data_IF_435331780220
#
_entry.id   IF_435331780220
#
_cell.length_a   1.000
_cell.length_b   1.000
_cell.length_c   1.000
_cell.angle_alpha   90.00
_cell.angle_beta   90.00
_cell.angle_gamma   90.00
#
_symmetry.space_group_name_H-M   'P 1'
#
loop_
_entity.id
_entity.type
_entity.pdbx_description
1 polymer ?
#
# COMPACT_ATOMS: atom_id res chain seq x y z
N UNK A 1 -0.44 -22.21 -37.48
CA UNK A 1 -2.18 -21.67 -36.28
C UNK A 1 -2.03 -20.42 -36.17
N UNK A 2 -2.75 -19.65 -35.93
CA UNK A 2 -3.11 -18.20 -35.73
C UNK A 2 -3.07 -17.75 -34.54
N UNK A 3 -3.30 -18.64 -33.35
CA UNK A 3 -3.21 -18.64 -32.32
C UNK A 3 -1.78 -18.40 -31.31
N UNK A 4 -1.02 -19.25 -32.34
CA UNK A 4 0.27 -19.57 -31.79
C UNK A 4 0.99 -18.06 -32.08
N UNK A 5 0.79 -17.81 -33.30
CA UNK A 5 1.20 -16.20 -33.47
C UNK A 5 1.27 -15.49 -32.80
N UNK A 6 -0.09 -15.30 -32.37
CA UNK A 6 -0.95 -14.32 -31.24
C UNK A 6 -0.38 -14.39 -30.19
N UNK A 7 0.58 -15.41 -29.80
CA UNK A 7 1.00 -15.96 -28.29
C UNK A 7 2.85 -15.15 -28.54
N UNK A 8 3.13 -15.28 -29.67
CA UNK A 8 4.35 -15.30 -29.99
C UNK A 8 4.89 -13.67 -29.67
N UNK A 9 3.39 -12.49 -29.83
CA UNK A 9 3.59 -11.76 -30.21
C UNK A 9 3.24 -10.87 -28.81
N UNK A 10 3.10 -11.69 -27.77
CA UNK A 10 3.09 -10.78 -26.26
C UNK A 10 3.93 -11.42 -25.75
N UNK A 11 4.38 -10.63 -24.88
CA UNK A 11 5.48 -10.65 -24.08
C UNK A 11 4.90 -10.84 -22.23
N UNK A 12 5.96 -11.60 -21.62
CA UNK A 12 5.26 -11.81 -20.51
C UNK A 12 5.52 -10.17 -19.27
N UNK A 13 4.58 -10.12 -18.62
CA UNK A 13 4.20 -8.78 -17.94
C UNK A 13 4.40 -9.33 -16.33
N UNK A 14 5.45 -8.17 -16.19
CA UNK A 14 6.36 -8.14 -15.21
C UNK A 14 5.34 -7.49 -14.12
N UNK A 15 4.26 -7.94 -13.42
CA UNK A 15 3.45 -7.10 -12.39
C UNK A 15 4.13 -6.44 -11.48
N UNK A 16 5.31 -7.02 -10.77
CA UNK A 16 5.82 -6.71 -9.73
C UNK A 16 6.27 -5.57 -10.33
N UNK A 17 6.88 -5.26 -11.38
CA UNK A 17 7.59 -4.07 -11.88
C UNK A 17 6.53 -2.68 -11.58
N UNK A 18 5.18 -3.21 -12.26
CA UNK A 18 4.54 -2.46 -12.29
C UNK A 18 3.75 -1.61 -11.11
N UNK A 19 3.70 -3.15 -10.02
CA UNK A 19 3.23 -2.39 -8.95
C UNK A 19 4.02 -1.64 -7.98
N UNK A 20 4.97 -1.59 -8.32
CA UNK A 20 6.05 -0.96 -7.52
C UNK A 20 5.57 0.92 -7.88
N UNK A 21 5.10 0.76 -9.13
CA UNK A 21 5.07 2.14 -9.59
C UNK A 21 3.83 2.95 -9.65
N UNK A 22 3.00 1.81 -8.93
CA UNK A 22 1.62 2.57 -8.26
C UNK A 22 1.85 3.57 -7.47
N UNK A 23 0.59 4.71 -8.09
CA UNK A 23 0.64 6.13 -7.16
C UNK A 23 -0.74 6.44 -6.86
N UNK A 24 -1.02 6.34 -6.20
CA UNK A 24 -2.61 6.47 -5.70
C UNK A 24 -2.96 7.87 -5.06
N UNK A 25 -4.46 8.28 -5.14
CA UNK A 25 -4.68 9.34 -4.53
C UNK A 25 -4.99 9.16 -2.96
N UNK A 26 -5.09 10.31 -1.90
CA UNK A 26 -5.98 10.11 -0.75
C UNK A 26 -7.57 9.08 -1.14
N UNK A 27 -8.15 9.94 -2.11
CA UNK A 27 -9.40 9.48 -2.40
C UNK A 27 -9.84 7.78 -2.65
N UNK A 28 -8.54 7.51 -3.51
CA UNK A 28 -8.23 5.86 -3.61
C UNK A 28 -7.89 5.26 -2.79
N UNK A 29 -7.03 5.58 -1.63
CA UNK A 29 -6.37 4.89 -0.61
C UNK A 29 -7.16 4.75 0.39
N UNK A 30 -8.33 5.47 0.38
CA UNK A 30 -9.08 5.90 1.32
C UNK A 30 -10.65 4.41 1.03
N UNK A 31 -10.59 4.28 -0.30
CA UNK A 31 -11.66 3.06 -0.73
C UNK A 31 -11.07 1.80 -0.70
N UNK A 32 -9.90 2.28 -0.86
CA UNK A 32 -9.04 0.32 -0.83
C UNK A 32 -9.19 -0.06 0.74
N UNK A 33 -9.28 1.16 1.65
CA UNK A 33 -8.74 0.89 2.95
C UNK A 33 -10.15 0.59 3.74
N UNK A 34 -10.89 1.43 3.19
CA UNK A 34 -12.46 1.54 3.98
C UNK A 34 -12.69 2.67 4.94
N UNK A 35 -11.91 3.46 5.11
CA UNK A 35 -11.66 4.26 6.01
C UNK A 35 -12.26 5.97 5.09
N UNK A 36 -12.21 7.30 6.26
CA UNK A 36 -12.68 7.72 5.37
C UNK A 36 -11.46 9.16 5.50
N UNK A 37 -11.99 10.18 4.82
CA UNK A 37 -10.68 10.87 4.31
C UNK A 37 -9.62 11.40 5.99
N UNK A 38 -11.02 11.75 7.04
CA UNK A 38 -9.78 12.30 7.49
C UNK A 38 -9.50 11.39 8.72
N UNK A 39 -9.82 10.39 8.50
CA UNK A 39 -8.97 9.17 9.23
C UNK A 39 -7.45 8.92 8.64
N UNK A 40 -7.74 9.24 7.23
CA UNK A 40 -6.41 8.44 6.70
C UNK A 40 -5.54 10.02 6.67
N UNK A 41 -6.34 11.12 6.57
CA UNK A 41 -5.05 11.73 6.36
C UNK A 41 -4.24 11.85 8.16
N UNK A 42 -5.15 11.90 8.99
CA UNK A 42 -4.45 11.53 10.60
C UNK A 42 -3.94 10.18 10.41
N UNK A 43 -3.72 9.38 10.45
CA UNK A 43 -2.86 8.72 10.58
C UNK A 43 -1.93 8.36 9.90
N UNK A 44 -2.02 9.44 8.80
CA UNK A 44 -0.67 9.46 7.52
C UNK A 44 0.09 10.31 8.33
N UNK A 45 -0.14 11.53 8.90
CA UNK A 45 0.13 12.26 9.78
C UNK A 45 1.30 11.98 10.91
N UNK A 46 0.11 10.50 11.81
CA UNK A 46 0.67 9.85 12.75
C UNK A 46 1.36 9.31 12.69
N UNK A 47 1.41 8.35 12.04
CA UNK A 47 2.42 6.99 11.82
C UNK A 47 3.74 7.47 11.02
N UNK A 48 3.75 9.24 10.18
CA UNK A 48 4.61 9.43 9.53
C UNK A 48 4.82 8.97 8.30
N UNK A 49 3.45 8.67 7.37
CA UNK A 49 3.77 7.43 6.17
C UNK A 49 4.29 8.45 4.83
N UNK A 50 5.32 8.57 4.42
CA UNK A 50 5.72 9.32 3.78
C UNK A 50 4.86 9.37 2.07
N UNK A 51 4.58 10.37 2.11
CA UNK A 51 3.39 10.87 0.84
C UNK A 51 4.22 11.83 -0.45
N UNK A 52 3.98 11.58 -1.65
CA UNK A 52 4.48 12.49 -2.47
C UNK A 52 3.33 13.71 -2.80
N UNK A 53 3.31 14.97 -4.03
CA UNK A 53 3.31 15.91 -4.09
C UNK A 53 2.41 17.09 -2.94
N UNK A 54 2.58 18.14 -3.37
CA UNK A 54 2.34 19.47 -2.80
C UNK A 54 0.82 19.75 -2.26
N UNK A 55 0.10 19.62 -3.45
CA UNK A 55 -1.55 20.13 -3.18
C UNK A 55 -2.03 18.96 -2.17
N UNK A 56 -2.09 17.41 -2.78
CA UNK A 56 -2.49 16.08 -2.63
C UNK A 56 -1.84 15.04 -2.09
N UNK A 57 -2.09 15.05 -1.61
CA UNK A 57 -1.26 13.65 -0.86
C UNK A 57 -1.63 12.37 -1.82
N UNK A 58 -0.29 11.60 -2.07
CA UNK A 58 -0.15 10.88 -3.54
C UNK A 58 1.02 9.48 -2.68
N UNK A 59 0.06 8.01 -2.14
CA UNK A 59 0.51 7.23 -2.01
C UNK A 59 1.31 6.19 -3.04
N UNK A 60 2.47 6.02 -2.35
CA UNK A 60 3.01 5.02 -3.36
C UNK A 60 2.45 3.64 -2.55
N UNK A 61 2.99 2.03 -3.43
CA UNK A 61 2.44 1.14 -2.97
C UNK A 61 2.80 0.89 -1.52
N UNK A 62 4.41 1.32 -1.08
CA UNK A 62 4.63 1.43 0.59
C UNK A 62 3.87 2.01 1.41
N UNK A 63 3.78 3.22 1.07
CA UNK A 63 2.27 4.07 1.83
C UNK A 63 0.86 3.35 1.73
N UNK A 64 0.45 2.79 1.00
CA UNK A 64 -0.89 1.99 1.08
C UNK A 64 -0.44 0.80 1.94
N UNK A 65 0.40 0.23 1.71
CA UNK A 65 0.67 -1.33 2.54
C UNK A 65 0.56 -1.10 3.89
N UNK A 66 1.24 -0.04 3.90
CA UNK A 66 1.14 0.85 5.76
C UNK A 66 0.07 0.97 6.20
N UNK A 67 -0.89 2.04 5.25
CA UNK A 67 -2.51 2.14 5.81
C UNK A 67 -3.04 0.75 5.97
N UNK A 68 -2.99 -0.57 4.97
CA UNK A 68 -4.34 -1.55 4.88
C UNK A 68 -3.48 -2.18 6.28
N UNK A 69 -1.78 -2.20 6.71
CA UNK A 69 -1.44 -3.10 7.92
C UNK A 69 -2.30 -2.26 9.08
N UNK A 70 -2.01 -1.12 9.22
CA UNK A 70 -2.99 -0.07 10.19
C UNK A 70 -4.19 -0.48 10.37
N UNK A 71 -5.30 -0.31 9.64
CA UNK A 71 -6.50 -0.70 9.17
C UNK A 71 -6.56 -2.23 9.82
N UNK A 72 -5.71 -2.88 9.20
CA UNK A 72 -5.82 -4.65 10.01
C UNK A 72 -5.66 -4.66 11.51
N UNK A 73 -4.43 -4.29 12.26
CA UNK A 73 -4.66 -4.45 13.21
C UNK A 73 -5.44 -3.36 14.07
N UNK A 74 -6.31 -2.06 13.44
CA UNK A 74 -7.33 -1.39 14.35
C UNK A 74 -8.33 -2.48 14.48
N UNK A 75 -9.20 -3.34 13.50
CA UNK A 75 -9.80 -3.98 13.06
C UNK A 75 -10.04 -5.64 13.93
N UNK A 76 -8.66 -5.25 14.58
CA UNK A 76 -8.38 -6.74 15.52
C UNK A 76 -8.10 -6.64 17.00
N UNK A 77 -8.47 -4.94 17.22
CA UNK A 77 -8.69 -4.39 18.19
C UNK A 77 -7.94 -3.49 18.78
N UNK A 78 -6.85 -3.52 18.22
CA UNK A 78 -5.62 -2.19 19.00
C UNK A 78 -5.91 -0.77 18.77
N UNK A 79 -5.54 -0.02 19.80
CA UNK A 79 -5.79 1.31 19.44
C UNK A 79 -4.43 1.95 18.42
N UNK A 80 -4.73 3.05 18.01
CA UNK A 80 -3.66 3.75 16.33
C UNK A 80 -2.37 3.66 17.32
N UNK A 81 -2.01 3.67 18.44
CA UNK A 81 -0.87 3.80 18.62
C UNK A 81 -0.10 2.17 18.34
N UNK A 82 -0.63 1.39 18.95
CA UNK A 82 -0.39 0.14 19.14
C UNK A 82 -0.49 -0.70 16.76
N UNK A 83 -1.59 -0.30 16.85
CA UNK A 83 -1.66 -0.80 16.18
C UNK A 83 -0.61 0.08 14.62
N UNK A 84 0.14 1.40 14.66
CA UNK A 84 0.85 1.82 14.26
C UNK A 84 2.38 0.84 14.34
N UNK A 85 2.82 0.71 15.56
CA UNK A 85 3.42 -0.32 15.73
C UNK A 85 3.95 -1.27 15.11
N UNK A 86 2.81 -1.82 15.45
CA UNK A 86 2.28 -3.35 15.02
C UNK A 86 2.81 -3.66 13.54
N UNK A 87 2.19 -2.37 12.66
CA UNK A 87 2.25 -2.26 10.86
C UNK A 87 3.85 -2.01 10.62
N UNK A 88 4.28 -1.06 11.57
CA UNK A 88 6.13 -1.09 11.63
C UNK A 88 6.77 -2.28 11.63
N UNK A 89 6.66 -3.15 12.96
CA UNK A 89 7.40 -4.32 13.20
C UNK A 89 6.62 -5.44 12.14
N UNK A 90 5.61 -5.46 11.29
CA UNK A 90 5.31 -6.46 10.73
C UNK A 90 6.00 -6.02 8.77
N UNK A 91 6.36 -4.95 8.61
CA UNK A 91 6.88 -4.19 7.32
C UNK A 91 8.32 -4.57 7.57
N UNK A 92 9.24 -4.25 9.11
CA UNK A 92 10.56 -4.25 9.33
C UNK A 92 10.71 -5.70 8.88
N UNK A 93 10.12 -6.77 9.77
CA UNK A 93 10.44 -8.55 9.55
C UNK A 93 10.01 -8.78 8.21
N UNK A 94 9.31 -8.38 7.20
CA UNK A 94 9.11 -8.64 6.13
C UNK A 94 10.56 -8.27 5.26
N UNK A 95 10.96 -6.92 5.57
CA UNK A 95 12.43 -6.75 4.75
C UNK A 95 13.47 -7.28 5.16
N UNK A 96 13.24 -7.78 6.04
CA UNK A 96 14.55 -8.58 7.13
C UNK A 96 14.70 -9.91 6.74
N UNK A 97 13.40 -10.20 6.20
CA UNK A 97 13.14 -12.05 5.98
C UNK A 97 13.20 -12.22 4.26
N UNK A 98 14.62 -13.04 3.97
CA UNK A 98 14.98 -13.06 2.27
C UNK A 98 13.62 -14.47 1.91
N UNK A 99 12.67 -14.59 2.11
CA UNK A 99 11.96 -16.01 2.24
C UNK A 99 10.39 -15.11 1.82
N UNK A 100 10.38 -13.83 1.95
CA UNK A 100 9.55 -13.18 1.83
C UNK A 100 9.26 -12.52 1.04
#
# INVERSE_FOLDING_TARGET
MAISRQVDLLEPVNLADHLTKVELYLGQVCQIAGISKMQLDYWTNKAQIPTKGKKQRIYDMDAVQTVMLIKQAKDKGLNLGAAIDAARSFRERSRNDPHT
#
